data_IF_327684624082
#
_entry.id   IF_327684624082
#
_cell.length_a   1.000
_cell.length_b   1.000
_cell.length_c   1.000
_cell.angle_alpha   90.00
_cell.angle_beta   90.00
_cell.angle_gamma   90.00
#
_symmetry.space_group_name_H-M   'P 1'
#
loop_
_entity.id
_entity.type
_entity.pdbx_description
1 polymer ?
#
# COMPACT_ATOMS: atom_id res chain seq x y z
N UNK A 1 44.69 -30.88 -33.19
CA UNK A 1 43.24 -30.94 -32.97
C UNK A 1 42.49 -30.08 -32.21
N UNK A 2 41.58 -28.93 -32.90
CA UNK A 2 40.86 -27.82 -32.77
C UNK A 2 39.85 -28.23 -31.51
N UNK A 3 39.87 -26.90 -30.78
CA UNK A 3 38.62 -27.49 -29.21
C UNK A 3 37.26 -27.14 -29.73
N UNK A 4 36.81 -27.82 -28.43
CA UNK A 4 35.06 -27.42 -28.44
C UNK A 4 34.62 -26.56 -27.86
N UNK A 5 34.01 -25.40 -28.26
CA UNK A 5 33.80 -24.81 -26.85
C UNK A 5 32.52 -25.01 -26.00
N UNK A 6 32.08 -24.24 -24.74
CA UNK A 6 31.13 -24.42 -23.49
C UNK A 6 29.97 -23.42 -24.21
N UNK A 7 29.24 -23.52 -24.23
CA UNK A 7 28.14 -22.88 -24.56
C UNK A 7 26.57 -22.60 -23.21
N UNK A 8 26.15 -21.70 -23.11
CA UNK A 8 25.69 -20.99 -22.32
C UNK A 8 24.33 -21.77 -21.65
N UNK A 9 24.77 -21.58 -20.41
CA UNK A 9 23.37 -22.55 -19.65
C UNK A 9 23.08 -21.30 -18.43
N UNK A 10 22.14 -20.19 -17.55
CA UNK A 10 21.92 -20.13 -16.88
C UNK A 10 20.20 -19.70 -16.88
N UNK A 11 19.81 -19.88 -18.24
CA UNK A 11 18.02 -19.81 -18.87
C UNK A 11 17.15 -20.65 -18.39
N UNK A 12 16.90 -21.89 -18.21
CA UNK A 12 16.30 -22.77 -17.99
C UNK A 12 15.68 -23.36 -16.16
N UNK A 13 16.54 -22.71 -15.39
CA UNK A 13 16.70 -23.11 -14.01
C UNK A 13 16.00 -21.70 -13.87
N UNK A 14 16.07 -20.31 -14.16
CA UNK A 14 15.47 -19.43 -14.00
C UNK A 14 14.06 -19.46 -14.09
N UNK A 15 13.50 -19.95 -15.39
CA UNK A 15 12.10 -20.06 -15.92
C UNK A 15 11.36 -20.96 -14.59
N UNK A 16 12.44 -22.43 -14.40
CA UNK A 16 11.78 -23.31 -13.73
C UNK A 16 11.62 -22.55 -12.07
N UNK A 17 12.37 -21.77 -11.53
CA UNK A 17 11.91 -20.94 -10.18
C UNK A 17 10.71 -20.40 -10.43
N UNK A 18 10.82 -19.52 -11.48
CA UNK A 18 9.39 -18.70 -11.36
C UNK A 18 8.60 -19.47 -11.71
N UNK A 19 8.03 -20.86 -12.28
CA UNK A 19 6.91 -21.61 -12.31
C UNK A 19 6.97 -22.54 -11.38
N UNK A 20 7.71 -22.70 -10.05
CA UNK A 20 7.45 -22.87 -8.74
C UNK A 20 7.01 -22.11 -7.81
N UNK A 21 7.28 -20.95 -7.99
CA UNK A 21 6.99 -19.60 -7.50
C UNK A 21 5.04 -19.04 -7.91
N UNK A 22 5.14 -19.58 -8.98
CA UNK A 22 3.59 -19.17 -9.74
C UNK A 22 2.52 -20.15 -8.78
N UNK A 23 3.16 -21.39 -9.12
CA UNK A 23 2.32 -22.59 -8.28
C UNK A 23 2.27 -22.18 -6.66
N UNK A 24 2.95 -21.87 -6.03
CA UNK A 24 3.14 -21.53 -4.71
C UNK A 24 1.99 -20.24 -4.36
N UNK A 25 2.15 -19.26 -5.48
CA UNK A 25 0.91 -18.41 -5.49
C UNK A 25 -0.59 -19.02 -5.22
N UNK A 26 -0.71 -19.80 -6.72
CA UNK A 26 -1.99 -20.27 -6.75
C UNK A 26 -2.38 -21.07 -5.62
N UNK A 27 -1.66 -22.26 -4.53
CA UNK A 27 -1.80 -22.68 -3.68
C UNK A 27 -2.22 -22.03 -2.79
N UNK A 28 -1.86 -20.62 -2.27
CA UNK A 28 -2.08 -19.93 -0.72
C UNK A 28 -3.72 -19.36 -1.64
N UNK A 29 -3.75 -18.69 -2.86
CA UNK A 29 -5.07 -18.34 -3.29
C UNK A 29 -5.94 -19.23 -3.14
N UNK A 30 -5.95 -20.68 -3.58
CA UNK A 30 -6.89 -21.35 -3.63
C UNK A 30 -7.07 -22.01 -1.56
N UNK A 31 -6.25 -21.90 -0.86
CA UNK A 31 -6.72 -21.64 0.69
C UNK A 31 -6.82 -20.41 1.35
N UNK A 32 -7.06 -19.22 0.59
CA UNK A 32 -7.65 -17.80 1.05
C UNK A 32 -9.17 -18.31 0.62
N UNK A 33 -9.20 -18.87 -0.67
CA UNK A 33 -10.92 -19.11 -1.04
C UNK A 33 -11.67 -19.77 -0.38
N UNK A 34 -11.06 -21.01 0.01
CA UNK A 34 -11.58 -22.16 0.96
C UNK A 34 -11.62 -21.36 2.42
N UNK A 35 -10.92 -20.39 2.79
CA UNK A 35 -11.42 -20.05 4.60
C UNK A 35 -12.65 -19.42 4.29
N UNK A 36 -13.01 -18.34 2.87
CA UNK A 36 -13.92 -17.70 2.79
C UNK A 36 -15.23 -18.33 2.88
N UNK A 37 -15.16 -19.11 1.80
CA UNK A 37 -16.55 -19.99 2.03
C UNK A 37 -16.66 -20.69 2.97
N UNK A 38 -16.28 -21.21 4.43
CA UNK A 38 -16.44 -21.49 5.21
C UNK A 38 -16.75 -20.81 6.21
N UNK A 39 -16.49 -19.64 6.22
CA UNK A 39 -16.88 -17.90 7.19
C UNK A 39 -17.94 -17.44 6.05
N UNK A 40 -18.35 -17.76 5.00
CA UNK A 40 -19.85 -17.62 4.61
C UNK A 40 -21.05 -18.99 4.76
N UNK A 41 -20.68 -19.78 5.27
CA UNK A 41 -21.93 -20.82 6.18
C UNK A 41 -21.66 -20.84 7.10
N UNK A 42 -21.11 -19.92 7.99
CA UNK A 42 -21.37 -20.13 9.51
C UNK A 42 -22.28 -18.74 9.94
N UNK A 43 -22.22 -17.70 8.93
CA UNK A 43 -22.39 -16.44 9.15
C UNK A 43 -23.98 -16.76 8.26
N UNK A 44 -24.59 -17.94 7.79
CA UNK A 44 -25.90 -17.90 7.19
C UNK A 44 -26.38 -18.83 8.53
N UNK A 45 -26.12 -19.52 9.24
CA UNK A 45 -26.28 -20.51 10.33
C UNK A 45 -27.38 -19.47 11.52
N UNK A 46 -26.37 -18.40 11.39
CA UNK A 46 -26.90 -17.86 12.91
C UNK A 46 -28.00 -17.12 12.76
N UNK A 47 -28.84 -16.93 11.21
CA UNK A 47 -29.41 -15.88 11.20
C UNK A 47 -31.22 -16.35 10.98
N UNK A 48 -31.24 -17.82 11.65
CA UNK A 48 -32.44 -18.49 11.14
C UNK A 48 -33.03 -19.09 12.32
N UNK A 49 -32.61 -18.41 13.36
CA UNK A 49 -33.34 -19.03 14.69
C UNK A 49 -33.37 -18.45 15.65
N UNK A 50 -34.91 -17.61 15.78
CA UNK A 50 -35.58 -17.14 16.80
C UNK A 50 -36.86 -17.39 16.38
N UNK A 51 -37.40 -17.92 17.60
CA UNK A 51 -38.80 -18.07 18.11
C UNK A 51 -38.67 -19.40 19.22
N UNK A 52 -38.90 -18.79 20.54
CA UNK A 52 -39.66 -18.66 22.07
C UNK A 52 -40.36 -20.13 22.20
N UNK A 53 -39.54 -20.98 23.45
CA UNK A 53 -40.53 -21.28 24.53
C UNK A 53 -39.83 -22.31 25.73
N UNK A 54 -40.22 -21.64 27.10
CA UNK A 54 -39.55 -22.07 28.49
C UNK A 54 -39.67 -23.28 28.89
N UNK A 55 -38.57 -24.19 29.44
CA UNK A 55 -39.06 -24.51 31.37
C UNK A 55 -37.53 -24.75 31.56
N UNK A 56 -37.35 -24.76 32.85
CA UNK A 56 -37.19 -25.00 34.02
C UNK A 56 -35.81 -25.95 34.51
N UNK A 57 -34.84 -25.67 35.18
CA UNK A 57 -33.61 -25.98 35.99
C UNK A 57 -32.61 -27.16 35.25
N UNK A 58 -31.49 -26.74 35.65
CA UNK A 58 -30.35 -26.92 36.77
C UNK A 58 -28.96 -26.64 36.49
N UNK A 59 -28.56 -25.99 37.86
CA UNK A 59 -27.31 -25.27 37.87
C UNK A 59 -26.05 -26.23 37.48
N UNK A 60 -24.92 -25.89 36.91
CA UNK A 60 -23.74 -26.38 36.49
C UNK A 60 -22.76 -25.07 36.11
N UNK A 61 -22.54 -24.10 37.18
CA UNK A 61 -20.77 -23.52 37.00
C UNK A 61 -19.61 -24.06 35.72
N UNK A 62 -19.80 -23.01 34.73
CA UNK A 62 -18.85 -23.65 33.68
C UNK A 62 -18.35 -21.68 33.22
N UNK A 63 -17.41 -21.75 33.68
CA UNK A 63 -16.18 -20.15 33.15
C UNK A 63 -16.04 -20.12 31.87
N UNK A 64 -16.52 -19.13 31.12
CA UNK A 64 -15.69 -18.89 29.30
C UNK A 64 -14.57 -19.41 29.42
N UNK A 65 -13.94 -19.77 28.53
CA UNK A 65 -12.62 -20.20 28.26
C UNK A 65 -12.27 -18.08 27.53
N UNK A 66 -11.05 -17.76 28.71
CA UNK A 66 -10.36 -17.18 28.21
C UNK A 66 -9.44 -16.87 27.04
N UNK A 67 -9.97 -15.99 26.05
CA UNK A 67 -9.21 -15.11 24.82
C UNK A 67 -7.97 -15.03 25.41
N UNK A 68 -6.70 -15.64 24.59
CA UNK A 68 -5.22 -14.83 24.75
C UNK A 68 -5.68 -13.71 24.11
N UNK A 69 -5.27 -12.47 24.92
CA UNK A 69 -4.74 -11.44 24.62
C UNK A 69 -3.88 -10.97 23.63
N UNK A 70 -4.27 -11.11 22.59
CA UNK A 70 -3.19 -10.26 21.81
C UNK A 70 -2.71 -8.72 22.15
N UNK A 71 -1.61 -9.00 22.78
CA UNK A 71 -0.57 -7.88 22.96
C UNK A 71 -0.29 -7.27 21.29
N UNK A 72 -0.81 -5.25 20.98
CA UNK A 72 -0.70 -5.12 20.02
C UNK A 72 1.26 -4.81 20.41
N UNK A 73 1.80 -5.30 19.61
CA UNK A 73 3.41 -5.42 19.34
C UNK A 73 3.51 -4.33 18.55
N UNK A 74 4.70 -3.51 19.49
CA UNK A 74 4.84 -2.11 19.65
C UNK A 74 5.62 -1.96 17.98
N UNK A 75 4.82 -0.80 16.96
CA UNK A 75 5.41 -0.43 15.87
C UNK A 75 6.50 -0.16 15.56
N UNK A 76 7.95 -0.84 15.16
CA UNK A 76 9.36 -0.53 15.09
C UNK A 76 9.06 1.00 14.64
N UNK A 77 10.59 1.78 15.35
CA UNK A 77 10.70 3.14 14.94
C UNK A 77 10.95 2.97 13.09
N UNK A 78 10.55 4.24 12.65
CA UNK A 78 9.83 4.41 11.17
C UNK A 78 11.18 3.82 10.17
N UNK A 79 12.72 4.13 10.87
CA UNK A 79 14.00 3.64 10.37
C UNK A 79 15.00 3.27 11.37
N UNK A 80 14.78 1.93 11.74
CA UNK A 80 15.53 1.17 12.58
C UNK A 80 16.52 0.86 11.83
N UNK A 81 17.54 2.30 11.45
CA UNK A 81 18.71 2.62 10.77
C UNK A 81 19.87 1.11 11.41
N UNK A 82 19.97 0.71 12.12
CA UNK A 82 21.03 -0.34 12.25
C UNK A 82 20.40 -1.51 11.70
N UNK A 83 19.46 -1.62 10.81
CA UNK A 83 18.72 -2.75 10.37
C UNK A 83 18.12 -2.45 9.08
N UNK A 84 18.41 -1.03 8.71
CA UNK A 84 18.01 -0.74 7.22
C UNK A 84 18.74 -0.66 6.49
N UNK A 85 20.17 -1.10 6.78
CA UNK A 85 21.09 -1.63 6.01
C UNK A 85 21.05 -2.65 4.96
N UNK A 86 21.75 -2.01 3.78
CA UNK A 86 21.98 -3.23 2.81
C UNK A 86 22.91 -4.77 3.69
N UNK A 87 22.21 -5.47 3.41
CA UNK A 87 23.16 -6.95 4.01
C UNK A 87 23.82 -7.81 2.56
N UNK A 88 25.18 -7.24 3.38
CA UNK A 88 26.03 -7.93 2.28
C UNK A 88 25.75 -9.52 1.12
N UNK A 89 26.05 -9.95 0.34
CA UNK A 89 25.88 -11.21 -0.43
C UNK A 89 26.61 -12.23 0.55
N UNK A 90 27.35 -12.31 1.37
CA UNK A 90 27.48 -12.98 2.21
C UNK A 90 27.49 -12.92 4.05
N UNK A 91 26.35 -11.81 4.57
CA UNK A 91 26.34 -11.55 5.89
C UNK A 91 25.05 -12.39 6.32
N UNK A 92 24.93 -12.12 7.48
CA UNK A 92 23.56 -13.27 7.80
C UNK A 92 23.51 -12.35 9.33
N UNK A 93 22.06 -11.98 9.34
CA UNK A 93 21.55 -10.93 10.60
C UNK A 93 21.43 -12.61 11.48
N UNK A 94 22.01 -11.80 12.71
CA UNK A 94 21.82 -12.30 14.18
C UNK A 94 20.44 -12.68 14.52
N UNK A 95 19.23 -11.62 14.05
CA UNK A 95 17.79 -11.81 14.85
C UNK A 95 16.85 -11.27 12.86
N UNK A 96 15.83 -12.41 13.16
CA UNK A 96 14.87 -11.63 11.83
C UNK A 96 14.46 -9.67 12.01
N UNK A 97 14.99 -8.98 11.13
CA UNK A 97 15.03 -7.22 10.55
C UNK A 97 13.65 -7.24 10.51
N UNK A 98 12.88 -7.72 10.97
CA UNK A 98 11.53 -7.70 11.50
C UNK A 98 11.56 -7.24 12.89
N UNK A 99 10.70 -8.65 13.64
CA UNK A 99 10.35 -8.96 14.13
C UNK A 99 11.50 -9.26 15.99
N UNK A 100 12.78 -8.92 15.67
CA UNK A 100 14.10 -9.50 16.35
C UNK A 100 13.75 -10.90 16.75
N UNK A 101 12.82 -12.18 16.23
CA UNK A 101 12.70 -13.31 16.61
C UNK A 101 13.68 -14.00 15.82
N UNK A 102 14.33 -15.62 16.40
CA UNK A 102 15.36 -16.30 15.76
C UNK A 102 15.29 -16.45 14.24
N UNK A 103 16.30 -16.43 13.54
CA UNK A 103 16.63 -17.26 11.83
C UNK A 103 16.97 -18.27 11.97
N UNK A 104 16.13 -18.79 11.14
CA UNK A 104 16.22 -20.24 10.78
C UNK A 104 17.63 -20.39 10.15
N UNK A 105 17.87 -21.46 10.11
CA UNK A 105 19.55 -21.90 9.57
C UNK A 105 19.97 -21.37 8.41
N UNK A 106 19.13 -21.16 7.11
CA UNK A 106 19.49 -20.57 6.19
C UNK A 106 18.83 -19.24 5.37
N UNK A 107 17.84 -18.44 6.86
CA UNK A 107 17.13 -17.45 6.42
C UNK A 107 18.84 -16.24 6.84
N UNK A 108 18.59 -15.05 6.15
CA UNK A 108 19.79 -13.83 6.43
C UNK A 108 19.37 -13.14 6.72
N UNK A 109 18.00 -12.55 6.80
CA UNK A 109 17.73 -11.59 7.33
C UNK A 109 15.89 -11.55 7.87
N UNK A 110 15.24 -12.24 7.35
CA UNK A 110 13.81 -12.62 8.36
C UNK A 110 13.52 -14.30 8.60
N UNK A 111 12.61 -14.15 9.56
CA UNK A 111 12.53 -15.44 10.32
C UNK A 111 11.29 -15.85 9.28
N UNK A 112 10.45 -15.33 8.85
CA UNK A 112 9.12 -15.72 7.86
C UNK A 112 8.77 -15.16 6.61
N UNK A 113 7.92 -15.27 5.48
CA UNK A 113 7.59 -14.76 4.42
C UNK A 113 6.30 -13.38 5.64
N UNK A 114 5.77 -13.73 6.59
CA UNK A 114 5.41 -12.79 7.18
C UNK A 114 6.10 -11.25 7.57
N UNK A 115 7.46 -11.45 8.43
CA UNK A 115 8.13 -10.79 8.48
C UNK A 115 8.79 -9.78 7.05
N UNK A 116 8.72 -10.80 5.91
CA UNK A 116 9.12 -10.04 4.87
C UNK A 116 8.03 -9.12 4.28
N UNK A 117 6.64 -9.41 4.63
CA UNK A 117 5.54 -8.91 4.07
C UNK A 117 5.09 -7.52 4.77
N UNK A 118 5.42 -7.74 5.79
CA UNK A 118 5.28 -6.65 6.97
C UNK A 118 6.63 -5.31 6.60
N UNK A 119 7.87 -6.25 6.37
CA UNK A 119 9.30 -5.10 5.98
C UNK A 119 9.17 -3.84 4.39
N UNK A 120 8.47 -5.21 3.43
CA UNK A 120 8.13 -4.90 2.44
C UNK A 120 7.07 -3.68 2.39
N UNK A 121 6.26 -3.77 3.13
CA UNK A 121 5.33 -2.64 3.16
C UNK A 121 5.57 -1.12 3.24
N UNK A 122 6.86 -1.24 4.41
CA UNK A 122 6.87 0.24 4.64
C UNK A 122 8.37 0.30 4.28
N UNK A 123 9.39 -0.47 3.45
CA UNK A 123 10.20 0.03 2.66
C UNK A 123 9.60 0.10 1.01
N UNK A 124 8.98 -0.39 0.45
CA UNK A 124 8.77 -0.72 -1.01
C UNK A 124 7.39 -0.52 -1.16
N UNK A 125 7.51 0.43 -2.29
CA UNK A 125 6.15 1.31 -2.43
C UNK A 125 5.95 0.74 -4.01
N UNK A 126 7.04 -0.29 -4.75
CA UNK A 126 6.14 -1.09 -5.53
C UNK A 126 5.47 -2.32 -4.75
N UNK A 127 6.01 -2.40 -3.60
CA UNK A 127 5.16 -3.67 -3.32
C UNK A 127 3.95 -3.46 -2.49
N UNK A 128 3.84 -2.84 -1.79
CA UNK A 128 2.41 -1.63 -1.39
C UNK A 128 1.07 -1.64 -2.55
N UNK A 129 2.00 -1.05 -3.61
CA UNK A 129 1.08 -1.17 -4.75
C UNK A 129 0.46 -2.54 -5.41
N UNK A 130 1.52 -3.71 -4.95
CA UNK A 130 1.41 -4.86 -5.72
C UNK A 130 0.22 -5.56 -4.67
N UNK A 131 0.26 -5.30 -3.23
CA UNK A 131 -0.10 -5.83 -2.21
C UNK A 131 -1.66 -5.12 -2.28
N UNK A 132 -2.30 -3.97 -2.43
CA UNK A 132 -2.99 -2.58 -2.91
C UNK A 132 -3.54 -3.32 -3.79
N UNK A 133 -3.48 -3.84 -4.96
CA UNK A 133 -4.10 -4.43 -6.32
C UNK A 133 -4.59 -5.97 -6.14
N UNK A 134 -4.02 -6.52 -4.94
CA UNK A 134 -4.48 -7.64 -4.23
C UNK A 134 -5.72 -7.43 -3.57
N UNK A 135 -5.42 -6.48 -2.91
CA UNK A 135 -6.79 -6.42 -1.56
C UNK A 135 -8.15 -5.66 -2.12
N UNK A 136 -7.50 -4.59 -3.45
CA UNK A 136 -8.78 -3.73 -4.06
C UNK A 136 -8.99 -4.01 -5.30
N UNK A 137 -8.53 -4.69 -6.42
CA UNK A 137 -8.24 -4.87 -7.48
C UNK A 137 -8.61 -3.61 -8.79
N UNK A 138 -7.64 -2.45 -8.03
CA UNK A 138 -7.54 -1.29 -8.51
C UNK A 138 -8.80 -0.13 -8.54
N UNK A 139 -9.63 -0.64 -7.08
CA UNK A 139 -10.64 0.32 -7.71
C UNK A 139 -10.55 1.40 -6.53
N UNK A 140 -10.80 2.75 -6.62
CA UNK A 140 -10.82 4.02 -6.27
C UNK A 140 -11.78 3.77 -4.97
N UNK A 141 -11.01 3.98 -3.68
CA UNK A 141 -11.91 3.63 -2.58
C UNK A 141 -12.61 4.94 -2.23
N UNK A 142 -12.75 5.76 -2.94
CA UNK A 142 -13.72 7.29 -2.59
C UNK A 142 -14.42 7.64 -3.57
N UNK A 143 -14.47 7.37 -4.62
CA UNK A 143 -15.53 7.24 -5.99
C UNK A 143 -15.48 6.21 -6.77
N UNK A 144 -15.15 4.98 -6.01
CA UNK A 144 -15.32 3.27 -6.87
C UNK A 144 -15.06 3.64 -8.12
N UNK A 145 -14.45 4.18 -9.07
CA UNK A 145 -13.47 3.95 -10.45
C UNK A 145 -13.28 2.66 -10.58
N UNK A 146 -13.39 2.28 -11.37
CA UNK A 146 -12.21 0.70 -11.68
C UNK A 146 -11.01 1.33 -12.69
N UNK A 147 -9.90 1.80 -11.65
CA UNK A 147 -8.71 1.87 -12.43
C UNK A 147 -7.99 1.24 -13.16
N UNK A 148 -8.31 -0.23 -12.63
CA UNK A 148 -7.40 -0.87 -13.79
C UNK A 148 -8.38 -1.25 -15.17
N UNK A 149 -9.56 -1.29 -14.98
CA UNK A 149 -10.39 -1.56 -16.41
C UNK A 149 -9.78 -0.09 -17.27
N UNK A 150 -9.91 1.01 -16.57
CA UNK A 150 -9.38 2.45 -17.11
C UNK A 150 -8.08 2.14 -17.94
N UNK A 151 -6.81 1.60 -17.39
CA UNK A 151 -5.68 1.53 -16.91
C UNK A 151 -5.64 0.27 -18.64
N UNK A 152 -6.56 -0.83 -18.77
CA UNK A 152 -6.55 -1.17 -19.91
C UNK A 152 -6.95 -0.39 -21.12
N UNK A 153 -7.70 0.08 -21.39
CA UNK A 153 -8.69 0.56 -21.88
C UNK A 153 -7.93 2.12 -22.64
N UNK A 154 -7.31 2.46 -21.80
CA UNK A 154 -6.75 3.64 -22.45
C UNK A 154 -5.49 3.23 -22.92
N UNK A 155 -4.41 1.79 -22.81
CA UNK A 155 -3.15 1.43 -22.76
C UNK A 155 -4.12 0.57 -24.59
N UNK A 156 -5.22 0.06 -24.36
CA UNK A 156 -5.47 -0.60 -25.72
C UNK A 156 -5.56 0.84 -27.07
N UNK A 157 -6.40 1.64 -26.04
CA UNK A 157 -5.98 3.48 -27.27
C UNK A 157 -4.80 3.62 -27.60
N UNK A 158 -3.97 4.35 -26.36
CA UNK A 158 -2.69 4.53 -26.61
C UNK A 158 -2.24 3.55 -27.69
N UNK A 159 -1.93 2.37 -27.97
CA UNK A 159 -1.23 1.22 -28.36
C UNK A 159 -1.50 1.64 -29.78
N UNK A 160 -2.57 1.55 -30.20
CA UNK A 160 -3.63 1.20 -31.66
C UNK A 160 -2.75 2.60 -32.08
N UNK A 161 -3.13 3.97 -31.56
CA UNK A 161 -2.32 5.12 -32.16
C UNK A 161 -0.73 5.15 -32.14
N UNK A 162 -0.14 4.51 -31.55
CA UNK A 162 1.21 4.36 -31.77
C UNK A 162 1.91 4.41 -32.95
N UNK A 163 1.00 3.70 -33.80
CA UNK A 163 1.20 3.31 -34.77
C UNK A 163 1.22 4.22 -35.90
N UNK A 164 0.43 5.39 -35.92
CA UNK A 164 0.75 6.63 -36.19
C UNK A 164 1.37 7.66 -36.05
N UNK A 165 2.20 7.75 -34.92
CA UNK A 165 3.13 8.75 -33.94
C UNK A 165 2.46 10.02 -33.85
N UNK A 166 0.86 9.60 -33.96
CA UNK A 166 0.31 11.20 -33.72
C UNK A 166 -0.15 11.56 -32.50
N UNK A 167 0.57 12.14 -31.68
CA UNK A 167 0.91 12.63 -29.94
C UNK A 167 -0.82 13.22 -29.87
N UNK A 168 -1.18 14.32 -30.95
CA UNK A 168 -2.10 15.04 -30.73
C UNK A 168 -3.64 13.87 -30.77
N UNK A 169 -3.40 13.37 -31.68
CA UNK A 169 -4.81 12.38 -31.45
C UNK A 169 -5.00 11.22 -30.64
N UNK A 170 -3.61 10.93 -30.17
CA UNK A 170 -3.45 9.94 -28.76
C UNK A 170 -4.60 10.92 -27.69
N UNK A 171 -4.01 12.04 -27.03
CA UNK A 171 -4.51 13.17 -26.49
C UNK A 171 -6.14 13.19 -26.51
N UNK A 172 -6.28 13.45 -27.85
CA UNK A 172 -7.93 13.52 -28.14
C UNK A 172 -8.27 12.10 -27.77
N UNK A 173 -7.77 11.09 -28.37
CA UNK A 173 -8.53 10.14 -27.68
C UNK A 173 -8.58 9.86 -26.46
N UNK A 174 -7.47 9.54 -25.76
CA UNK A 174 -7.59 9.58 -24.32
C UNK A 174 -8.60 10.36 -23.77
N UNK A 175 -8.90 11.48 -24.28
CA UNK A 175 -9.78 12.63 -23.50
C UNK A 175 -11.17 12.36 -23.66
N UNK A 176 -11.18 11.59 -24.98
CA UNK A 176 -12.73 11.08 -25.42
C UNK A 176 -13.23 9.91 -24.56
N UNK A 177 -11.94 8.65 -24.27
CA UNK A 177 -12.00 8.03 -22.93
C UNK A 177 -12.93 8.36 -21.80
N UNK A 178 -12.16 9.57 -21.55
CA UNK A 178 -12.29 10.10 -20.06
C UNK A 178 -13.36 11.05 -19.63
N UNK A 179 -13.94 11.39 -21.05
CA UNK A 179 -14.99 12.09 -21.15
C UNK A 179 -16.37 11.30 -21.32
N UNK A 180 -16.34 10.17 -21.65
CA UNK A 180 -17.29 8.98 -21.81
C UNK A 180 -18.14 8.38 -20.43
N UNK A 181 -17.40 8.93 -19.59
CA UNK A 181 -17.70 7.93 -18.21
C UNK A 181 -17.60 9.46 -17.38
N UNK A 182 -19.06 9.84 -16.38
CA UNK A 182 -18.88 10.64 -15.03
C UNK A 182 -17.91 9.99 -13.74
N UNK A 183 -17.70 9.26 -14.03
CA UNK A 183 -16.90 8.49 -13.38
C UNK A 183 -15.14 8.93 -13.20
N UNK A 184 -14.65 9.29 -14.34
CA UNK A 184 -13.81 10.00 -14.86
C UNK A 184 -13.65 11.45 -15.11
N UNK A 185 -14.62 11.95 -15.10
CA UNK A 185 -14.42 13.67 -15.14
C UNK A 185 -13.75 14.14 -13.95
N UNK A 186 -12.56 14.83 -14.78
CA UNK A 186 -11.55 15.48 -14.09
C UNK A 186 -10.52 14.96 -14.06
N UNK A 187 -10.03 13.50 -14.47
CA UNK A 187 -8.81 12.99 -14.85
C UNK A 187 -8.31 13.55 -16.60
N UNK A 188 -9.40 13.53 -16.89
CA UNK A 188 -8.64 14.93 -18.20
C UNK A 188 -7.19 15.98 -17.99
N UNK A 189 -6.24 15.44 -19.34
CA UNK A 189 -5.11 16.56 -18.79
C UNK A 189 -4.62 15.86 -17.55
N UNK A 190 -4.99 15.19 -16.44
CA UNK A 190 -4.08 14.78 -15.63
C UNK A 190 -3.30 13.44 -15.48
N UNK A 191 -3.33 12.77 -16.23
CA UNK A 191 -2.59 11.25 -16.34
C UNK A 191 -1.37 11.73 -16.64
N UNK A 192 -0.39 11.08 -16.13
CA UNK A 192 0.89 10.70 -17.00
C UNK A 192 1.44 10.06 -17.90
N UNK A 193 1.96 11.20 -18.98
CA UNK A 193 2.43 10.01 -20.16
C UNK A 193 3.82 10.09 -20.40
N UNK A 194 4.45 9.21 -21.00
CA UNK A 194 5.49 9.25 -21.46
C UNK A 194 6.48 10.48 -22.05
N UNK A 195 7.58 10.90 -22.02
CA UNK A 195 7.92 12.25 -22.61
C UNK A 195 8.83 11.76 -24.03
N UNK A 196 8.25 10.76 -24.36
CA UNK A 196 8.73 10.29 -25.74
C UNK A 196 8.17 10.84 -26.86
N UNK A 197 8.64 11.00 -28.31
CA UNK A 197 8.07 11.68 -29.17
C UNK A 197 7.61 10.48 -30.13
N UNK A 198 8.44 9.16 -29.99
CA UNK A 198 8.02 7.65 -31.04
C UNK A 198 6.76 6.92 -30.58
N UNK A 199 6.79 7.03 -29.17
CA UNK A 199 5.48 6.52 -28.72
C UNK A 199 5.28 6.59 -27.13
N UNK A 200 3.70 6.88 -27.21
CA UNK A 200 3.49 7.23 -25.86
C UNK A 200 2.76 6.10 -25.05
N UNK A 201 2.96 6.28 -23.93
CA UNK A 201 3.02 5.08 -22.96
C UNK A 201 2.35 6.13 -21.45
N UNK A 202 1.67 5.14 -21.19
CA UNK A 202 0.99 5.50 -19.72
C UNK A 202 1.84 5.00 -18.46
N UNK A 203 2.36 6.16 -17.52
CA UNK A 203 3.26 5.97 -16.68
C UNK A 203 2.69 5.53 -15.68
N UNK A 204 3.37 4.35 -14.73
CA UNK A 204 3.00 4.16 -13.66
C UNK A 204 2.23 5.31 -12.49
N UNK A 205 1.57 4.66 -12.11
CA UNK A 205 0.52 5.47 -11.35
C UNK A 205 -0.23 6.90 -11.47
N UNK A 206 -0.21 6.71 -13.12
CA UNK A 206 -0.99 7.90 -13.72
C UNK A 206 -2.51 7.84 -13.63
N UNK A 207 -2.76 6.92 -13.38
CA UNK A 207 -4.83 6.67 -13.31
C UNK A 207 -5.07 6.41 -11.77
N UNK A 208 -3.85 6.05 -11.15
CA UNK A 208 -4.29 5.61 -9.54
C UNK A 208 -2.97 5.65 -8.79
N UNK A 209 -2.78 6.33 -7.08
CA UNK A 209 -1.63 6.09 -6.66
C UNK A 209 -2.29 5.13 -5.21
N UNK A 210 -1.39 5.15 -4.70
CA UNK A 210 -1.14 4.51 -3.11
C UNK A 210 -1.49 6.05 -2.04
N UNK A 211 -2.37 6.15 -1.43
CA UNK A 211 -2.68 6.92 -0.39
C UNK A 211 -2.80 6.61 1.09
N UNK A 212 -2.08 7.42 1.71
CA UNK A 212 -2.31 7.20 3.47
C UNK A 212 -3.50 7.49 3.92
N UNK A 213 -4.03 6.83 4.86
CA UNK A 213 -5.37 7.13 5.01
C UNK A 213 -5.17 8.31 5.92
N UNK A 214 -4.06 7.76 7.05
CA UNK A 214 -4.00 9.08 7.88
C UNK A 214 -2.62 9.24 7.57
N UNK A 215 -1.80 10.37 7.03
CA UNK A 215 -1.04 11.21 6.33
C UNK A 215 -0.25 10.69 7.12
N UNK A 216 1.20 10.80 6.44
CA UNK A 216 2.49 10.63 7.05
C UNK A 216 3.02 11.81 8.15
N UNK A 217 2.33 13.00 7.72
CA UNK A 217 2.58 13.89 8.68
C UNK A 217 2.14 13.75 9.99
N UNK A 218 1.04 13.33 10.40
CA UNK A 218 0.25 12.93 11.40
C UNK A 218 0.59 11.22 12.22
N UNK A 219 1.64 10.80 11.62
CA UNK A 219 2.38 9.79 12.15
C UNK A 219 1.31 8.61 11.11
N UNK A 220 1.20 8.67 10.21
CA UNK A 220 0.54 7.68 9.71
C UNK A 220 1.57 6.41 8.10
N UNK A 221 2.95 6.76 8.91
CA UNK A 221 4.06 6.78 7.81
C UNK A 221 5.02 5.32 7.88
N UNK A 222 4.30 4.64 9.13
CA UNK A 222 4.91 3.01 9.43
C UNK A 222 4.05 2.26 9.63
N UNK A 223 3.09 2.12 8.58
CA UNK A 223 1.49 1.90 8.50
C UNK A 223 1.72 0.26 8.00
N UNK A 224 0.69 -0.95 8.28
CA UNK A 224 0.18 -1.72 7.35
C UNK A 224 -0.53 -1.52 5.91
N UNK A 225 -1.16 -2.25 5.67
CA UNK A 225 -2.02 -2.01 4.42
C UNK A 225 -3.17 -1.97 4.77
N UNK A 226 -3.32 -1.20 6.46
CA UNK A 226 -4.31 -1.15 6.49
C UNK A 226 -4.51 0.68 6.63
N UNK A 227 -3.83 0.87 6.73
CA UNK A 227 -3.80 2.67 6.48
C UNK A 227 -3.45 3.21 5.58
N UNK A 228 -3.33 2.25 4.33
CA UNK A 228 -2.91 2.65 2.74
C UNK A 228 -4.31 2.01 1.71
N UNK A 229 -4.42 3.33 1.05
CA UNK A 229 -5.84 3.25 0.05
C UNK A 229 -5.78 3.07 -0.94
N UNK A 230 -6.13 2.61 -2.03
CA UNK A 230 -6.17 2.80 -3.91
C UNK A 230 -6.95 4.15 -3.73
N UNK A 231 -6.50 5.04 -4.58
CA UNK A 231 -6.96 6.39 -5.08
C UNK A 231 -6.95 6.82 -6.56
N UNK A 232 -7.98 7.09 -7.24
CA UNK A 232 -7.93 7.33 -8.61
C UNK A 232 -6.86 8.70 -8.40
N UNK A 233 -6.57 9.27 -9.79
CA UNK A 233 -5.45 10.38 -9.44
C UNK A 233 -5.93 11.85 -9.48
N UNK A 234 -7.64 11.81 -9.65
CA UNK A 234 -8.27 12.87 -9.21
C UNK A 234 -8.48 12.74 -7.76
N UNK A 235 -9.14 11.78 -7.24
CA UNK A 235 -8.64 11.78 -5.63
C UNK A 235 -8.09 11.95 -4.80
N UNK A 236 -7.26 11.33 -5.63
CA UNK A 236 -5.74 11.81 -4.88
C UNK A 236 -5.10 13.35 -4.98
N UNK A 237 -5.24 13.79 -5.89
CA UNK A 237 -5.07 15.25 -6.25
C UNK A 237 -5.69 16.22 -5.09
N UNK A 238 -6.99 16.20 -4.94
CA UNK A 238 -7.76 16.45 -3.81
C UNK A 238 -7.54 16.50 -2.60
N UNK A 239 -7.20 14.98 -2.33
CA UNK A 239 -6.92 14.90 -0.69
C UNK A 239 -5.51 15.23 -0.53
N UNK A 240 -4.59 15.54 -1.47
CA UNK A 240 -3.22 15.96 -1.68
C UNK A 240 -3.18 17.35 -1.09
N UNK A 241 -4.09 18.19 -2.06
CA UNK A 241 -4.59 19.60 -1.94
C UNK A 241 -4.54 19.88 -0.50
N UNK A 242 -5.93 19.13 0.21
CA UNK A 242 -6.69 19.34 1.08
C UNK A 242 -6.10 19.55 2.38
N UNK A 243 -4.73 18.53 2.10
CA UNK A 243 -3.68 18.31 3.28
C UNK A 243 -2.80 19.65 3.27
N UNK A 244 -2.03 19.63 1.46
CA UNK A 244 -1.41 20.83 1.53
C UNK A 244 -1.84 22.22 2.55
N UNK A 245 -3.03 22.15 1.89
CA UNK A 245 -3.91 23.73 2.65
C UNK A 245 -3.78 23.95 4.07
N UNK A 246 -4.28 22.58 4.73
CA UNK A 246 -4.46 22.27 6.73
C UNK A 246 -3.00 22.68 6.53
N UNK A 247 -2.05 21.83 6.10
CA UNK A 247 -0.67 22.61 6.67
C UNK A 247 0.24 23.42 6.80
N UNK A 248 -0.53 24.49 5.62
CA UNK A 248 -0.23 25.92 5.30
C UNK A 248 -1.01 26.54 6.35
N UNK A 249 -1.97 26.54 6.52
CA UNK A 249 -2.72 27.10 7.93
C UNK A 249 -2.37 26.81 9.11
N UNK A 250 -1.74 25.68 9.36
CA UNK A 250 -1.14 25.00 10.81
C UNK A 250 -0.01 25.39 10.78
N UNK A 251 0.69 25.94 10.08
CA UNK A 251 2.41 26.97 10.01
C UNK A 251 1.84 27.73 10.62
N UNK A 252 1.32 28.78 9.66
CA UNK A 252 0.31 30.11 9.96
C UNK A 252 0.22 30.32 11.59
N UNK A 253 -1.07 29.00 12.30
CA UNK A 253 -1.07 29.48 13.49
C UNK A 253 0.01 29.59 14.82
N UNK A 254 0.63 28.08 14.28
CA UNK A 254 2.05 27.82 14.91
C UNK A 254 3.07 29.03 14.64
N UNK A 255 2.81 29.66 13.64
CA UNK A 255 4.14 31.13 13.83
C UNK A 255 3.07 32.08 14.50
N UNK A 256 1.87 32.37 14.52
CA UNK A 256 1.50 33.47 15.22
C UNK A 256 1.56 33.64 16.79
N UNK A 257 1.21 32.06 17.17
CA UNK A 257 1.44 31.38 18.62
C UNK A 257 2.85 31.70 19.14
N UNK A 258 4.18 31.37 18.49
CA UNK A 258 5.11 31.75 18.44
C UNK A 258 5.36 32.79 18.60
N UNK A 259 5.36 34.25 17.56
CA UNK A 259 5.19 35.63 17.85
C UNK A 259 4.25 36.02 19.40
N UNK A 260 3.63 35.46 19.77
CA UNK A 260 2.45 35.86 20.99
C UNK A 260 3.88 35.55 22.04
N UNK A 261 4.33 34.31 21.77
CA UNK A 261 5.05 33.82 23.17
C UNK A 261 6.20 34.71 23.00
N UNK A 262 7.26 35.30 22.16
CA UNK A 262 8.39 35.77 22.14
C UNK A 262 7.69 37.10 22.74
N UNK A 263 6.85 37.85 22.16
CA UNK A 263 6.24 39.44 22.59
C UNK A 263 6.14 39.40 24.17
N UNK A 264 5.42 38.26 25.27
CA UNK A 264 5.02 37.76 26.21
C UNK A 264 6.87 38.29 27.21
N UNK A 265 7.64 36.99 26.93
CA UNK A 265 9.06 36.59 27.06
C UNK A 265 9.68 38.45 27.21
N UNK A 266 9.78 38.89 26.24
CA UNK A 266 10.53 40.57 26.06
C UNK A 266 9.67 41.40 27.25
N UNK A 267 8.52 41.08 27.40
CA UNK A 267 7.76 41.93 28.24
C UNK A 267 8.03 41.78 30.40
N UNK A 268 8.22 40.25 30.21
CA UNK A 268 8.96 40.07 31.73
C UNK A 268 10.24 40.43 31.95
N UNK A 269 11.41 40.58 31.21
CA UNK A 269 12.29 40.79 31.21
C UNK A 269 12.88 42.09 31.79
N UNK A 270 12.18 43.13 31.43
CA UNK A 270 12.13 44.75 31.47
C UNK A 270 12.01 45.48 33.27
N UNK A 271 12.31 44.67 33.81
CA UNK A 271 12.23 45.20 35.71
C UNK A 271 13.09 45.01 36.32
N UNK A 272 13.86 45.07 35.94
CA UNK A 272 14.87 45.03 37.42
C UNK A 272 16.38 45.74 36.62
N UNK A 273 16.35 46.97 36.47
CA UNK A 273 17.82 47.73 36.86
C UNK A 273 17.11 49.41 36.90
N UNK A 274 16.96 49.76 38.30
CA UNK A 274 17.41 51.20 38.59
C UNK A 274 17.47 50.85 39.97
N UNK A 275 18.29 51.51 40.13
CA UNK A 275 18.94 52.01 41.75
C UNK A 275 20.04 52.86 41.16
#
# INVERSE_FOLDING_TARGET
QHGMKQGPKPKKEAIARRLAGLRHAQNAEAALQSNAATRATTKAKASSSSSLSSSSAASSSATPPTTPSVVPSPSPSRFDVARAGFIGNNEVLESCRWCAGPLPKQARSFCCPGCVHEHMLRTSGSYVRKALEVRDNGVCALCSLDCKALIKELHGAIEANNATKDREGAMQLINKHLAASSSTAGLENKLKLSRSRRAIKLQKGSVWQADHITPVVSGGGSCDLSNIRTLCRCCHLEVTKKLSDQRKEEKKRTKAEQKVKEKGKAKEGGSGEEE
#
